data_IF_190061203864
#
_entry.id   IF_190061203864
#
_cell.length_a   1.000
_cell.length_b   1.000
_cell.length_c   1.000
_cell.angle_alpha   90.00
_cell.angle_beta   90.00
_cell.angle_gamma   90.00
#
_symmetry.space_group_name_H-M   'P 1'
#
loop_
_entity.id
_entity.type
_entity.pdbx_description
1 polymer ?
#
# COMPACT_ATOMS: atom_id res chain seq x y z
N UNK A 1 18.15 -10.22 0.00
CA UNK A 1 17.01 -10.54 -0.19
C UNK A 1 16.70 -11.19 2.36
N UNK A 2 17.51 -11.36 2.34
CA UNK A 2 17.36 -11.41 4.10
C UNK A 2 16.86 -10.32 4.99
N UNK A 3 18.21 -9.39 4.63
CA UNK A 3 17.52 -8.17 5.44
C UNK A 3 16.46 -7.53 5.31
N UNK A 4 15.91 -7.62 3.97
CA UNK A 4 14.56 -6.84 3.23
C UNK A 4 13.52 -7.83 4.01
N UNK A 5 13.46 -9.24 4.24
CA UNK A 5 12.85 -10.23 4.78
C UNK A 5 13.03 -10.16 6.39
N UNK A 6 13.71 -9.47 6.72
CA UNK A 6 14.09 -9.33 8.36
C UNK A 6 13.26 -7.76 8.81
N UNK A 7 13.23 -6.89 8.05
CA UNK A 7 12.36 -5.71 7.41
C UNK A 7 10.53 -5.81 7.57
N UNK A 8 10.15 -6.90 7.42
CA UNK A 8 8.74 -7.62 7.56
C UNK A 8 8.54 -7.17 8.81
N UNK A 9 9.30 -7.53 9.71
CA UNK A 9 9.09 -7.75 11.20
C UNK A 9 8.78 -6.32 11.90
N UNK A 10 8.80 -5.18 11.49
CA UNK A 10 9.07 -3.62 11.50
C UNK A 10 7.91 -3.09 11.08
N UNK A 11 8.00 -2.18 12.10
CA UNK A 11 6.22 -0.80 11.39
C UNK A 11 6.15 -0.32 10.31
N UNK A 12 8.12 -0.17 9.83
CA UNK A 12 8.30 0.56 8.80
C UNK A 12 9.64 0.35 8.41
N UNK A 13 10.23 0.21 7.31
CA UNK A 13 11.34 -0.34 6.78
C UNK A 13 11.81 0.43 5.51
N UNK A 14 12.95 1.48 5.88
CA UNK A 14 13.12 2.89 4.81
C UNK A 14 14.18 1.80 3.71
N UNK A 15 13.88 1.71 2.36
CA UNK A 15 14.86 1.20 1.76
C UNK A 15 15.26 3.04 0.79
N UNK A 16 16.95 2.75 1.13
CA UNK A 16 17.41 4.32 0.79
C UNK A 16 19.11 4.70 -0.02
N UNK A 17 18.81 4.84 -0.68
CA UNK A 17 20.14 4.64 -1.70
C UNK A 17 20.50 6.08 -2.65
N UNK A 18 21.68 6.22 -3.31
CA UNK A 18 21.68 7.47 -4.29
C UNK A 18 21.16 6.99 -5.67
N UNK A 19 20.88 7.74 -6.42
CA UNK A 19 19.99 7.75 -7.58
C UNK A 19 20.75 7.13 -8.72
N UNK A 20 20.24 5.74 -9.14
CA UNK A 20 20.85 4.97 -9.98
C UNK A 20 21.21 3.64 -9.13
N UNK A 21 21.14 3.69 -7.83
CA UNK A 21 21.72 2.52 -7.27
C UNK A 21 20.52 1.36 -7.30
N UNK A 22 19.41 0.87 -8.09
CA UNK A 22 18.44 0.25 -8.38
C UNK A 22 17.90 -0.02 -7.42
N UNK A 23 17.71 0.88 -6.63
CA UNK A 23 16.16 0.75 -5.41
C UNK A 23 14.94 -0.04 -5.76
N UNK A 24 14.05 0.32 -6.91
CA UNK A 24 13.16 -0.02 -7.50
C UNK A 24 13.18 -0.83 -8.22
N UNK A 25 14.25 -2.19 -8.69
CA UNK A 25 14.79 -2.93 -9.33
C UNK A 25 14.57 -4.06 -8.36
N UNK A 26 15.63 -3.54 -6.99
CA UNK A 26 15.93 -4.14 -5.69
C UNK A 26 13.83 -4.81 -4.81
N UNK A 27 13.51 -3.72 -4.75
CA UNK A 27 12.33 -3.51 -4.13
C UNK A 27 11.42 -4.66 -5.07
N UNK A 28 11.29 -4.55 -6.36
CA UNK A 28 10.63 -5.14 -7.51
C UNK A 28 10.80 -6.62 -7.84
N UNK A 29 12.07 -6.77 -7.59
CA UNK A 29 12.27 -8.25 -7.49
C UNK A 29 12.07 -8.74 -5.83
N UNK A 30 11.83 -7.96 -5.16
CA UNK A 30 11.61 -8.66 -3.54
C UNK A 30 9.90 -8.87 -3.64
N UNK A 31 9.48 -7.68 -4.36
CA UNK A 31 8.02 -8.11 -4.00
C UNK A 31 7.75 -9.65 -5.00
N UNK A 32 8.46 -9.62 -6.19
CA UNK A 32 7.94 -10.95 -6.92
C UNK A 32 8.14 -11.98 -6.17
N UNK A 33 9.55 -12.05 -5.10
CA UNK A 33 9.59 -12.68 -4.47
C UNK A 33 8.65 -13.49 -3.03
N UNK A 34 8.02 -12.08 -2.68
CA UNK A 34 7.07 -12.05 -1.85
C UNK A 34 5.67 -12.83 -2.61
N UNK A 35 5.04 -12.53 -3.89
CA UNK A 35 4.17 -13.25 -4.28
C UNK A 35 4.15 -14.77 -4.06
N UNK A 36 4.96 -14.96 -4.47
CA UNK A 36 5.61 -16.01 -4.41
C UNK A 36 5.35 -16.98 -3.05
N UNK A 37 5.67 -16.90 -1.97
CA UNK A 37 4.97 -17.03 -0.69
C UNK A 37 3.41 -16.16 -0.15
N UNK A 38 3.01 -16.16 -1.20
CA UNK A 38 1.42 -15.93 -1.40
C UNK A 38 0.97 -14.52 -0.03
N UNK A 39 2.23 -13.68 0.01
CA UNK A 39 2.27 -12.39 0.66
C UNK A 39 1.65 -11.45 -0.48
N UNK A 40 0.22 -10.51 0.03
CA UNK A 40 -0.15 -9.36 -0.47
C UNK A 40 0.61 -8.21 -0.02
N UNK A 41 0.99 -7.81 -1.76
CA UNK A 41 1.44 -6.51 -2.03
C UNK A 41 1.07 -5.28 -2.18
N UNK A 42 0.92 -4.62 -2.40
CA UNK A 42 0.39 -3.19 -2.51
C UNK A 42 1.43 -2.21 -2.65
N UNK A 43 1.81 -2.37 -4.22
CA UNK A 43 2.54 -0.76 -4.40
C UNK A 43 1.65 0.71 -4.75
N UNK A 44 2.65 1.39 -4.20
CA UNK A 44 1.90 2.97 -4.04
C UNK A 44 3.00 4.10 -4.13
N UNK A 45 2.77 4.74 -5.15
CA UNK A 45 3.86 5.60 -5.60
C UNK A 45 2.90 7.16 -4.65
N UNK A 46 3.90 8.02 -4.23
CA UNK A 46 3.46 8.87 -3.32
C UNK A 46 4.37 10.18 -4.36
N UNK A 47 4.06 11.28 -4.67
CA UNK A 47 4.38 12.71 -4.65
C UNK A 47 4.21 13.71 -3.83
N UNK A 48 4.61 14.90 -3.84
CA UNK A 48 4.51 16.23 -3.14
C UNK A 48 3.30 16.75 -2.54
N UNK A 49 2.41 16.16 -4.04
CA UNK A 49 1.13 16.77 -4.54
C UNK A 49 -0.07 15.89 -3.50
N UNK A 50 0.22 14.47 -2.81
CA UNK A 50 0.09 13.94 -2.37
C UNK A 50 -0.27 14.01 -0.68
N UNK A 51 0.37 15.10 -0.50
CA UNK A 51 -0.16 15.69 0.85
C UNK A 51 -1.05 16.48 1.10
N UNK A 52 -2.43 15.59 0.81
CA UNK A 52 -3.89 15.97 1.06
C UNK A 52 -4.22 14.61 1.41
N UNK A 53 -4.90 14.58 3.20
CA UNK A 53 -5.08 13.08 3.84
C UNK A 53 -6.28 12.45 3.29
N UNK A 54 -6.95 13.34 2.49
CA UNK A 54 -8.05 12.50 1.54
C UNK A 54 -7.18 11.45 0.47
N UNK A 55 -6.85 12.52 -0.54
CA UNK A 55 -6.08 11.82 -2.02
C UNK A 55 -4.96 10.56 -0.92
N UNK A 56 -4.13 10.59 -0.20
CA UNK A 56 -3.41 9.83 -0.01
C UNK A 56 -4.18 8.61 0.50
N UNK A 57 -5.12 8.81 1.23
CA UNK A 57 -6.32 7.36 1.52
C UNK A 57 -6.85 6.78 0.40
N UNK A 58 -7.22 7.70 -0.61
CA UNK A 58 -8.20 6.93 -1.81
C UNK A 58 -6.74 6.39 -2.42
N UNK A 59 -5.73 7.01 -2.59
CA UNK A 59 -4.60 6.05 -3.14
C UNK A 59 -4.25 4.64 -2.65
N UNK A 60 -3.55 4.92 -1.22
CA UNK A 60 -3.73 3.89 -0.09
C UNK A 60 -4.54 2.41 -0.45
N UNK A 61 -6.35 2.93 -0.52
CA UNK A 61 -7.03 1.95 -0.61
C UNK A 61 -6.81 1.45 -2.05
N UNK A 62 -6.92 2.30 -3.04
CA UNK A 62 -6.64 1.49 -4.28
C UNK A 62 -5.73 0.42 -4.90
N UNK A 63 -4.52 0.90 -3.82
CA UNK A 63 -3.24 -0.16 -4.27
C UNK A 63 -3.57 -1.11 -3.32
N UNK A 64 -4.08 -1.08 -1.93
CA UNK A 64 -4.17 -2.38 -1.21
C UNK A 64 -5.82 -3.11 -2.21
N UNK A 65 -6.77 -2.52 -2.52
CA UNK A 65 -7.63 -3.24 -3.78
C UNK A 65 -7.15 -3.91 -5.08
N UNK A 66 -5.83 -3.23 -5.39
CA UNK A 66 -4.87 -3.58 -6.85
C UNK A 66 -4.36 -4.90 -6.28
N UNK A 67 -3.90 -5.25 -5.34
CA UNK A 67 -2.77 -6.68 -5.04
C UNK A 67 -3.46 -7.58 -5.24
N UNK A 68 -2.65 -8.03 -5.69
CA UNK A 68 -3.03 -10.19 -6.19
C UNK A 68 -3.59 -10.65 -4.57
N UNK A 69 -4.64 -11.16 -4.88
CA UNK A 69 -5.54 -12.42 -3.82
C UNK A 69 -6.17 -11.69 -3.27
N UNK A 70 -6.45 -9.85 -3.30
CA UNK A 70 -7.73 -8.97 -2.33
C UNK A 70 -8.76 -9.03 -2.94
N UNK A 71 -9.53 -10.27 -2.90
CA UNK A 71 -10.97 -9.86 -3.22
C UNK A 71 -11.91 -9.44 -1.79
N UNK A 72 -11.58 -9.02 -1.05
CA UNK A 72 -11.72 -8.44 0.30
C UNK A 72 -13.21 -7.48 0.10
N UNK A 73 -13.79 -7.72 0.45
CA UNK A 73 -14.98 -6.99 0.54
C UNK A 73 -14.93 -5.85 1.23
N UNK A 74 -14.08 -5.77 2.43
CA UNK A 74 -13.68 -4.45 2.89
C UNK A 74 -12.63 -3.66 2.15
N UNK A 75 -11.77 -3.80 1.33
CA UNK A 75 -11.69 -2.56 0.07
C UNK A 75 -12.21 -2.33 -0.75
N UNK A 76 -13.20 -2.95 -1.27
CA UNK A 76 -14.10 -2.85 -1.98
C UNK A 76 -15.24 -1.20 -1.53
N UNK A 77 -15.64 -1.83 0.02
CA UNK A 77 -16.36 -0.90 0.80
C UNK A 77 -15.77 0.48 1.19
N UNK A 78 -14.01 0.87 1.07
CA UNK A 78 -13.88 1.48 1.57
C UNK A 78 -13.29 2.32 0.45
N UNK A 79 -13.44 1.88 -1.00
CA UNK A 79 -13.19 2.83 -2.14
C UNK A 79 -14.77 3.26 -2.44
N UNK A 80 -15.61 2.23 -2.09
CA UNK A 80 -16.99 2.92 -2.06
C UNK A 80 -16.98 4.00 -1.21
N UNK A 81 -17.14 4.40 -0.41
CA UNK A 81 -17.14 4.90 0.71
C UNK A 81 -15.70 6.69 0.16
N UNK A 82 -15.06 6.21 0.08
CA UNK A 82 -14.46 7.17 -0.79
C UNK A 82 -14.67 7.87 -2.13
N UNK A 83 -16.11 7.35 -2.59
CA UNK A 83 -15.87 7.92 -3.85
C UNK A 83 -17.40 8.51 -3.87
N UNK A 84 -17.75 8.24 -2.58
CA UNK A 84 -19.40 9.02 -2.35
C UNK A 84 -19.02 10.82 -1.99
N UNK A 85 -19.49 11.57 -2.50
CA UNK A 85 -19.65 13.08 -2.45
C UNK A 85 -19.79 13.57 -0.98
N UNK A 86 -20.01 12.54 0.15
CA UNK A 86 -20.33 13.13 1.56
C UNK A 86 -18.85 12.71 2.18
N UNK A 87 -18.24 14.02 3.08
CA UNK A 87 -17.40 14.37 3.44
C UNK A 87 -17.13 12.70 5.07
N UNK A 88 -16.45 11.75 3.75
CA UNK A 88 -16.55 10.78 4.78
C UNK A 88 -15.33 10.44 5.96
N UNK A 89 -15.80 10.39 6.83
CA UNK A 89 -14.60 10.47 8.27
C UNK A 89 -13.20 10.07 7.66
N UNK A 90 -12.20 9.92 7.73
CA UNK A 90 -10.96 9.15 7.97
C UNK A 90 -10.89 8.38 8.65
N UNK A 91 -10.86 7.70 9.60
CA UNK A 91 -11.71 6.80 10.53
C UNK A 91 -12.25 6.05 10.28
N UNK A 92 -13.43 6.25 9.51
CA UNK A 92 -14.63 5.19 8.99
C UNK A 92 -13.99 4.33 7.77
N UNK A 93 -13.29 4.94 6.89
CA UNK A 93 -12.48 4.63 6.18
C UNK A 93 -11.64 3.14 6.33
N UNK A 94 -10.26 4.01 7.69
CA UNK A 94 -9.89 2.75 7.72
C UNK A 94 -9.99 2.06 9.04
N UNK A 95 -11.34 2.28 9.14
CA UNK A 95 -11.90 0.84 10.38
C UNK A 95 -12.70 -0.10 9.04
N UNK A 96 -13.12 0.31 7.71
CA UNK A 96 -13.12 -0.18 6.65
C UNK A 96 -12.15 -1.31 5.82
N UNK A 97 -10.91 -1.00 6.68
CA UNK A 97 -9.94 -1.35 5.93
C UNK A 97 -9.31 -2.61 6.85
N UNK A 98 -9.47 -2.13 8.14
CA UNK A 98 -9.24 -3.07 9.39
C UNK A 98 -9.79 -4.25 9.80
N UNK A 99 -11.29 -3.95 9.96
CA UNK A 99 -12.13 -4.57 10.33
C UNK A 99 -13.03 -5.77 9.36
#
# INVERSE_FOLDING_TARGET
>A
METLNHGLNSKLTLVSAPAGFGKTTLVGEWVTHLTITDSHVAWLSLDAADNDLARFLRYVVTAVCRSKNNDSPAGKSALAMLHSQQPTPTEAVLTSLIN
#
